data_IF_123255930055
#
_entry.id   IF_123255930055
#
_cell.length_a   1.000
_cell.length_b   1.000
_cell.length_c   1.000
_cell.angle_alpha   90.00
_cell.angle_beta   90.00
_cell.angle_gamma   90.00
#
_symmetry.space_group_name_H-M   'P 1'
#
loop_
_entity.id
_entity.type
_entity.pdbx_description
1 polymer ?
#
# COMPACT_ATOMS: atom_id res chain seq x y z
N UNK A 1 0.46 6.73 -1.92
CA UNK A 1 -0.18 7.36 -0.40
C UNK A 1 0.20 8.72 -0.57
N UNK A 2 -0.69 9.45 -0.33
CA UNK A 2 -0.17 11.42 0.35
C UNK A 2 -0.25 11.13 1.75
N UNK A 3 0.45 12.12 1.65
CA UNK A 3 1.06 12.78 3.59
C UNK A 3 0.37 13.64 3.52
N UNK A 4 -0.83 13.90 4.83
CA UNK A 4 -1.21 15.10 5.32
C UNK A 4 -0.93 15.50 6.11
N UNK A 5 0.07 15.06 7.43
CA UNK A 5 0.74 16.18 8.04
C UNK A 5 1.52 15.14 8.55
N UNK A 6 2.98 15.15 9.49
CA UNK A 6 3.68 14.84 10.05
C UNK A 6 4.69 15.22 10.38
N UNK A 7 5.39 14.85 11.82
CA UNK A 7 6.62 15.08 12.44
C UNK A 7 7.43 14.10 12.43
N UNK A 8 7.92 13.37 11.59
CA UNK A 8 8.70 12.04 12.11
C UNK A 8 8.54 11.40 10.62
N UNK A 9 8.68 9.72 10.75
CA UNK A 9 9.42 9.38 9.59
C UNK A 9 7.67 8.99 8.50
N UNK A 10 7.50 9.74 7.35
CA UNK A 10 6.08 9.74 6.63
C UNK A 10 6.58 8.71 5.53
N UNK A 11 7.79 8.11 5.34
CA UNK A 11 8.20 6.90 4.66
C UNK A 11 7.65 6.07 5.01
N UNK A 12 7.88 5.15 6.51
CA UNK A 12 7.74 4.44 7.47
C UNK A 12 6.38 3.88 7.58
N UNK A 13 5.57 5.40 7.75
CA UNK A 13 4.37 5.23 7.94
C UNK A 13 3.41 4.68 6.39
N UNK A 14 4.12 5.62 5.47
CA UNK A 14 3.61 4.90 3.78
C UNK A 14 4.02 3.32 3.71
N UNK A 15 5.31 2.31 4.03
CA UNK A 15 5.29 1.31 4.05
C UNK A 15 3.74 0.53 4.73
N UNK A 16 3.54 0.96 5.78
CA UNK A 16 2.38 0.64 6.63
C UNK A 16 1.23 0.73 5.85
N UNK A 17 1.10 2.07 5.42
CA UNK A 17 -0.07 2.08 4.94
C UNK A 17 -0.50 1.83 3.22
N UNK A 18 0.86 1.36 2.56
CA UNK A 18 0.58 1.14 1.52
C UNK A 18 0.72 -0.58 1.11
N UNK A 19 1.10 -1.79 2.45
CA UNK A 19 0.76 -2.84 3.07
C UNK A 19 -0.13 -3.32 2.90
N UNK A 20 -1.21 -2.22 4.08
CA UNK A 20 -2.50 -2.50 4.40
C UNK A 20 -3.75 -1.42 3.05
N UNK A 21 -3.02 -0.87 1.82
CA UNK A 21 -3.85 -0.46 0.74
C UNK A 21 -3.97 -1.90 -0.04
N UNK A 22 -2.65 -2.51 -0.14
CA UNK A 22 -2.72 -3.28 -0.92
C UNK A 22 -3.27 -5.14 -0.31
N UNK A 23 -3.33 -4.45 0.90
CA UNK A 23 -4.11 -5.81 1.35
C UNK A 23 -6.00 -5.45 1.25
N UNK A 24 -6.40 -4.34 1.72
CA UNK A 24 -7.40 -3.98 1.36
C UNK A 24 -7.87 -4.39 -0.44
N UNK A 25 -7.15 -4.10 -1.17
CA UNK A 25 -7.76 -4.60 -2.58
C UNK A 25 -7.35 -5.70 -2.90
N UNK A 26 -6.73 -6.49 -1.70
CA UNK A 26 -6.98 -7.83 -2.04
C UNK A 26 -5.84 -8.31 -2.99
N UNK A 27 -4.41 -7.61 -3.50
CA UNK A 27 -3.85 -8.37 -3.78
C UNK A 27 -2.69 -9.48 -2.92
N UNK A 28 -2.56 -10.30 -3.43
CA UNK A 28 -2.23 -11.65 -2.68
C UNK A 28 -0.58 -11.65 -2.34
N UNK A 29 -0.21 -10.67 -1.28
CA UNK A 29 0.93 -10.19 -0.42
C UNK A 29 1.43 -11.41 0.17
N UNK A 30 2.59 -12.02 0.13
CA UNK A 30 3.44 -12.99 0.97
C UNK A 30 3.15 -12.85 2.41
N UNK A 31 3.22 -11.70 2.79
CA UNK A 31 2.95 -11.47 4.36
C UNK A 31 3.60 -9.70 4.48
N UNK A 32 2.33 -9.42 5.71
CA UNK A 32 2.66 -8.25 5.92
C UNK A 32 3.82 -7.29 6.57
N UNK A 33 3.94 -6.24 5.47
CA UNK A 33 5.12 -5.39 6.43
C UNK A 33 4.78 -4.44 6.81
N UNK A 34 5.87 -3.96 8.06
CA UNK A 34 5.88 -2.89 8.38
C UNK A 34 7.25 -1.86 8.93
N UNK A 35 6.80 -0.76 8.65
CA UNK A 35 8.71 -0.45 8.95
C UNK A 35 8.46 0.78 10.11
N UNK A 36 9.68 0.69 10.39
CA UNK A 36 9.86 2.19 11.79
C UNK A 36 11.38 2.27 11.13
N UNK A 37 10.98 4.06 12.16
CA UNK A 37 12.35 4.89 12.00
C UNK A 37 12.87 5.04 13.68
N UNK A 38 14.60 5.02 13.12
CA UNK A 38 15.40 4.59 14.38
C UNK A 38 16.10 5.93 14.45
N UNK A 39 16.77 6.39 15.92
CA UNK A 39 17.66 7.15 15.95
C UNK A 39 18.77 6.59 17.03
N UNK A 40 20.00 7.53 16.63
CA UNK A 40 20.81 7.28 18.11
C UNK A 40 21.64 8.88 18.12
N UNK A 41 21.26 8.65 19.60
CA UNK A 41 22.03 10.12 19.81
C UNK A 41 23.47 9.77 20.51
N UNK A 42 24.10 10.14 20.53
CA UNK A 42 25.38 9.49 21.32
C UNK A 42 26.57 11.07 22.14
N UNK A 43 26.63 10.62 23.36
CA UNK A 43 27.44 11.83 24.18
C UNK A 43 28.84 11.25 24.77
N UNK A 44 29.82 11.50 24.21
CA UNK A 44 30.81 10.66 24.59
C UNK A 44 30.96 9.20 24.45
N UNK A 45 30.79 8.43 25.41
CA UNK A 45 30.72 7.15 25.65
C UNK A 45 29.75 6.11 25.38
N UNK A 46 28.60 7.61 25.86
CA UNK A 46 27.52 7.01 26.49
C UNK A 46 26.39 7.23 25.09
N UNK A 47 25.29 6.55 24.93
CA UNK A 47 24.48 6.93 23.70
C UNK A 47 22.96 5.77 23.98
N UNK A 48 22.40 6.04 23.38
CA UNK A 48 20.28 6.03 23.40
C UNK A 48 20.19 5.92 21.91
N UNK A 49 19.41 4.77 21.51
CA UNK A 49 18.77 4.38 20.73
C UNK A 49 17.36 4.87 20.89
N UNK A 50 17.15 5.29 20.19
CA UNK A 50 15.64 6.02 19.34
C UNK A 50 14.52 5.00 19.17
N UNK A 51 13.61 4.93 18.85
CA UNK A 51 12.25 4.88 18.53
C UNK A 51 11.19 5.44 18.00
N UNK A 52 10.61 5.49 17.01
CA UNK A 52 9.65 6.37 16.20
C UNK A 52 10.26 7.61 16.31
N UNK A 53 11.62 8.32 15.70
CA UNK A 53 12.07 9.97 15.37
C UNK A 53 10.77 10.49 15.18
N UNK A 54 11.00 11.78 15.88
CA UNK A 54 10.31 12.79 15.15
C UNK A 54 11.53 14.00 14.53
N UNK A 55 10.90 14.61 13.58
CA UNK A 55 12.02 15.21 12.62
C UNK A 55 12.81 15.75 13.57
N UNK A 56 12.92 16.42 14.53
CA UNK A 56 13.69 17.22 15.46
C UNK A 56 15.07 16.20 15.88
N UNK A 57 14.72 15.12 16.04
CA UNK A 57 15.58 14.04 16.37
C UNK A 57 16.01 13.15 15.05
N UNK A 58 15.63 12.90 14.40
CA UNK A 58 16.08 12.69 12.76
C UNK A 58 16.94 13.97 12.51
N UNK A 59 17.05 14.73 12.68
CA UNK A 59 17.82 16.43 12.01
C UNK A 59 18.87 16.42 13.03
N UNK A 60 18.91 16.09 14.36
CA UNK A 60 19.90 16.56 15.28
C UNK A 60 20.60 15.33 15.79
N UNK A 61 20.46 14.20 15.74
CA UNK A 61 20.81 13.13 16.02
C UNK A 61 22.24 13.00 15.11
N UNK A 62 22.78 11.25 15.52
CA UNK A 62 24.05 11.03 14.94
C UNK A 62 24.06 10.23 13.87
N UNK A 63 22.48 9.40 13.89
CA UNK A 63 22.61 8.34 12.95
C UNK A 63 20.88 8.44 12.91
N UNK A 64 19.87 8.09 11.86
CA UNK A 64 18.90 7.50 11.46
C UNK A 64 18.64 5.90 10.65
N UNK A 65 17.82 5.09 11.27
CA UNK A 65 17.78 4.35 10.08
C UNK A 65 16.35 3.77 10.15
N UNK A 66 16.60 3.28 9.18
CA UNK A 66 14.91 3.26 8.90
C UNK A 66 14.80 1.31 8.23
N UNK A 67 13.62 0.86 8.86
CA UNK A 67 13.62 -0.69 8.91
C UNK A 67 12.46 -0.98 8.74
N UNK A 68 12.34 -1.82 7.34
CA UNK A 68 10.79 -2.14 7.17
C UNK A 68 11.01 -4.01 7.31
N UNK A 69 9.85 -4.64 7.45
CA UNK A 69 10.20 -6.08 7.19
C UNK A 69 8.85 -6.94 7.93
N UNK A 70 9.01 -8.21 7.53
CA UNK A 70 7.71 -8.72 8.04
C UNK A 70 8.09 -10.03 9.50
N UNK A 71 7.47 -10.87 10.03
CA UNK A 71 7.56 -11.07 11.37
C UNK A 71 8.71 -12.25 11.29
N UNK A 72 8.82 -12.71 9.59
CA UNK A 72 10.04 -13.39 9.29
C UNK A 72 11.76 -12.59 9.32
N UNK A 73 11.67 -11.51 9.06
CA UNK A 73 13.13 -10.83 8.56
C UNK A 73 12.41 -9.48 8.05
N UNK A 74 14.12 -8.37 7.72
CA UNK A 74 13.97 -7.41 7.12
C UNK A 74 13.95 -7.89 6.14
N UNK A 75 13.02 -6.98 5.42
CA UNK A 75 12.54 -6.43 3.62
C UNK A 75 13.60 -5.49 3.26
N UNK A 76 13.47 -4.36 3.90
CA UNK A 76 14.61 -3.28 3.86
C UNK A 76 14.97 -2.44 4.73
N UNK A 77 16.09 -1.94 4.33
CA UNK A 77 16.39 -1.03 5.41
C UNK A 77 17.56 0.07 4.31
N UNK A 78 17.31 1.48 5.50
CA UNK A 78 18.18 2.29 4.63
C UNK A 78 18.54 2.84 5.80
N UNK A 79 19.92 3.73 5.88
CA UNK A 79 20.79 3.91 7.03
C UNK A 79 21.41 5.20 6.45
N UNK A 80 21.63 6.57 7.54
CA UNK A 80 22.07 7.74 7.76
C UNK A 80 23.07 8.14 8.43
N UNK A 81 24.13 8.19 8.93
CA UNK A 81 25.13 7.98 9.86
C UNK A 81 25.90 9.24 9.43
N UNK A 82 25.65 10.31 10.63
CA UNK A 82 26.10 11.94 10.45
C UNK A 82 27.61 11.75 11.22
N UNK A 83 27.86 10.99 11.84
CA UNK A 83 29.41 10.81 12.64
C UNK A 83 30.37 9.66 12.20
N UNK A 84 31.34 9.35 12.47
CA UNK A 84 32.62 8.64 12.28
C UNK A 84 32.20 7.59 11.96
N UNK A 85 31.07 6.91 12.38
CA UNK A 85 30.98 5.47 12.26
C UNK A 85 30.05 4.88 13.52
N UNK A 86 29.73 4.07 13.44
CA UNK A 86 29.08 3.08 14.86
C UNK A 86 29.24 1.76 14.74
N UNK A 87 29.05 1.71 15.73
CA UNK A 87 29.55 -0.07 16.53
C UNK A 87 28.45 -0.81 16.14
N UNK A 88 29.22 -2.36 15.98
CA UNK A 88 28.39 -3.52 15.59
C UNK A 88 27.64 -3.50 16.69
N UNK A 89 27.79 -3.63 18.03
CA UNK A 89 27.38 -3.41 19.39
C UNK A 89 26.16 -2.68 19.23
N UNK A 90 25.86 -1.50 18.50
CA UNK A 90 25.14 -0.32 18.95
C UNK A 90 24.43 -1.04 17.34
N UNK A 91 24.45 -0.89 16.23
CA UNK A 91 23.66 -1.68 15.40
C UNK A 91 22.54 -2.68 15.82
N UNK A 92 23.55 -3.87 16.37
CA UNK A 92 23.25 -5.41 16.92
C UNK A 92 21.62 -4.46 17.74
N UNK A 93 21.61 -3.43 18.59
CA UNK A 93 21.11 -3.49 19.70
C UNK A 93 19.63 -2.73 18.84
N UNK A 94 20.07 -1.49 18.20
CA UNK A 94 19.43 -1.03 17.40
C UNK A 94 18.65 -1.80 16.91
N UNK A 95 18.69 -2.66 15.94
CA UNK A 95 18.25 -3.83 15.14
C UNK A 95 17.10 -4.71 15.65
N UNK A 96 17.77 -5.04 16.96
CA UNK A 96 17.11 -5.88 18.09
C UNK A 96 15.70 -4.65 18.70
N UNK A 97 15.67 -3.89 18.99
CA UNK A 97 14.98 -2.51 19.51
C UNK A 97 13.15 -2.46 18.37
N UNK A 98 14.57 -2.26 16.90
CA UNK A 98 13.54 -2.00 15.83
C UNK A 98 12.65 -3.01 15.58
N UNK A 99 13.53 -4.52 15.17
CA UNK A 99 12.19 -5.71 15.63
C UNK A 99 10.99 -5.48 16.49
N UNK A 100 11.35 -5.45 17.34
CA UNK A 100 9.98 -5.13 18.68
C UNK A 100 9.05 -4.03 18.24
N UNK A 101 9.35 -2.71 17.88
CA UNK A 101 8.58 -2.01 17.31
C UNK A 101 7.83 -2.47 16.27
N UNK A 102 8.64 -2.93 15.25
CA UNK A 102 7.76 -3.72 13.79
C UNK A 102 6.95 -4.57 14.21
N UNK A 103 6.93 -5.18 15.09
CA UNK A 103 6.08 -6.55 16.04
C UNK A 103 4.61 -5.86 16.54
N UNK A 104 5.05 -4.96 16.98
CA UNK A 104 3.97 -4.08 18.04
C UNK A 104 3.33 -3.46 16.77
N UNK A 105 3.87 -2.97 15.22
CA UNK A 105 3.09 -2.23 14.14
C UNK A 105 2.22 -3.32 13.99
N UNK A 106 3.16 -4.31 13.52
CA UNK A 106 2.51 -5.88 12.49
C UNK A 106 0.82 -5.91 13.28
N UNK A 107 1.29 -6.06 14.78
CA UNK A 107 0.05 -6.35 15.66
C UNK A 107 -1.12 -5.52 15.44
N UNK A 108 -0.87 -4.39 15.30
CA UNK A 108 -2.29 -3.34 14.93
C UNK A 108 -2.65 -3.47 13.54
N UNK A 109 -1.50 -3.27 12.60
CA UNK A 109 -2.29 -3.86 11.61
C UNK A 109 -2.86 -5.11 10.83
N UNK A 110 -2.43 -5.89 11.24
CA UNK A 110 -3.12 -7.94 11.71
C UNK A 110 -4.34 -7.63 12.38
N UNK A 111 -4.37 -6.64 13.26
CA UNK A 111 -6.01 -6.65 14.08
C UNK A 111 -6.97 -5.83 13.20
N UNK A 112 -6.30 -5.21 12.12
CA UNK A 112 -7.17 -4.21 11.19
C UNK A 112 -7.58 -5.43 9.62
N UNK A 113 -6.62 -5.33 9.38
CA UNK A 113 -6.58 -6.36 7.85
C UNK A 113 -5.53 -7.81 8.70
N UNK A 114 -5.86 -9.04 8.90
CA UNK A 114 -5.19 -10.05 8.79
C UNK A 114 -4.76 -10.44 7.38
N UNK A 115 -5.70 -10.58 6.53
CA UNK A 115 -5.65 -11.45 5.62
C UNK A 115 -5.55 -10.41 4.01
N UNK A 116 -4.98 -10.59 2.98
CA UNK A 116 -5.88 -9.45 1.63
C UNK A 116 -7.39 -10.67 1.75
N UNK A 117 -8.78 -8.90 1.16
CA UNK A 117 -9.28 -9.10 1.35
C UNK A 117 -9.95 -10.00 0.35
N UNK A 118 -10.75 -10.57 -0.15
CA UNK A 118 -11.78 -11.71 -1.34
C UNK A 118 -11.89 -10.91 -2.01
N UNK A 119 -12.53 -9.71 -1.44
CA UNK A 119 -13.49 -9.07 -2.04
C UNK A 119 -13.10 -7.82 -1.94
N UNK A 120 -13.51 -6.49 -3.38
CA UNK A 120 -12.98 -4.98 -3.07
C UNK A 120 -13.94 -4.48 -2.10
N UNK A 121 -14.06 -2.96 -1.65
CA UNK A 121 -14.61 -2.32 -1.14
C UNK A 121 -16.06 -2.13 -2.16
N UNK A 122 -17.23 -2.22 -1.66
CA UNK A 122 -18.23 -1.62 -2.73
C UNK A 122 -18.20 -0.48 -3.08
N UNK A 123 -16.99 0.60 -2.57
CA UNK A 123 -16.77 1.88 -3.28
C UNK A 123 -15.45 1.63 -4.52
N UNK A 124 -14.87 0.66 -4.67
CA UNK A 124 -13.72 0.63 -5.16
C UNK A 124 -14.15 0.17 -6.43
N UNK A 125 -13.66 0.89 -7.84
CA UNK A 125 -14.16 0.06 -9.44
C UNK A 125 -13.57 -1.33 -9.20
N UNK A 126 -14.61 -2.16 -9.87
CA UNK A 126 -14.32 -3.50 -10.26
C UNK A 126 -14.51 -3.92 -11.60
N UNK A 127 -13.75 -4.35 -11.97
CA UNK A 127 -13.32 -5.28 -13.17
C UNK A 127 -13.85 -6.16 -13.70
N UNK A 128 -14.71 -6.87 -14.12
CA UNK A 128 -14.76 -8.52 -14.75
C UNK A 128 -14.64 -8.59 -16.11
N UNK A 129 -14.37 -9.85 -16.44
CA UNK A 129 -14.41 -10.53 -17.58
C UNK A 129 -14.71 -11.53 -17.69
N UNK A 130 -15.30 -11.82 -18.77
CA UNK A 130 -16.00 -12.84 -19.23
C UNK A 130 -16.17 -13.04 -20.81
N UNK A 131 -16.54 -13.65 -21.63
CA UNK A 131 -16.05 -14.94 -22.64
C UNK A 131 -17.40 -14.66 -23.04
N UNK A 132 -17.85 -14.00 -24.75
CA UNK A 132 -19.45 -14.64 -25.09
C UNK A 132 -18.74 -15.52 -26.52
N UNK A 133 -19.89 -15.78 -27.00
CA UNK A 133 -19.20 -16.16 -28.38
C UNK A 133 -19.27 -14.92 -29.56
N UNK A 134 -18.18 -15.22 -30.37
CA UNK A 134 -17.51 -14.11 -31.28
C UNK A 134 -18.74 -14.04 -32.22
N UNK A 135 -19.34 -15.39 -32.56
CA UNK A 135 -20.38 -14.52 -33.78
C UNK A 135 -21.57 -13.79 -33.14
N UNK A 136 -22.07 -13.51 -32.08
CA UNK A 136 -22.63 -12.81 -30.58
C UNK A 136 -22.32 -11.41 -30.78
N UNK A 137 -21.15 -10.99 -30.74
CA UNK A 137 -20.73 -9.79 -30.96
C UNK A 137 -21.60 -8.93 -31.92
N UNK A 138 -22.07 -9.16 -33.01
CA UNK A 138 -22.90 -7.69 -33.40
C UNK A 138 -24.07 -7.82 -32.73
N UNK A 139 -24.40 -8.75 -32.40
CA UNK A 139 -25.70 -8.67 -31.48
C UNK A 139 -25.54 -7.94 -29.98
N UNK A 140 -24.77 -7.87 -29.51
CA UNK A 140 -23.95 -7.10 -28.18
C UNK A 140 -23.64 -5.39 -28.72
N UNK A 141 -23.20 -5.77 -30.35
CA UNK A 141 -23.05 -4.02 -30.17
C UNK A 141 -24.48 -3.53 -30.67
N UNK A 142 -24.84 -3.88 -31.23
CA UNK A 142 -26.32 -3.49 -31.86
C UNK A 142 -26.43 -3.03 -33.27
N UNK A 143 -27.81 -2.41 -33.71
CA UNK A 143 -27.83 -1.37 -34.88
C UNK A 143 -26.93 0.22 -34.21
N UNK A 144 -25.89 0.45 -35.32
CA UNK A 144 -25.42 1.58 -34.87
C UNK A 144 -25.01 2.03 -33.23
N UNK A 145 -24.71 0.93 -32.50
CA UNK A 145 -24.05 0.65 -31.17
C UNK A 145 -25.61 0.83 -29.62
N UNK A 146 -26.58 0.98 -30.25
CA UNK A 146 -27.68 1.02 -29.72
C UNK A 146 -27.88 0.11 -28.37
N UNK A 147 -27.41 -1.20 -28.79
CA UNK A 147 -27.69 -2.46 -27.66
C UNK A 147 -26.48 -2.12 -26.48
N UNK A 148 -25.32 -1.72 -27.23
CA UNK A 148 -24.12 -1.79 -26.34
C UNK A 148 -24.55 -0.60 -25.47
N UNK A 149 -25.21 0.65 -26.03
CA UNK A 149 -25.38 1.83 -25.31
C UNK A 149 -26.46 1.89 -24.04
N UNK A 150 -27.72 0.51 -24.40
CA UNK A 150 -28.58 0.28 -23.22
C UNK A 150 -28.00 -0.43 -22.27
N UNK A 151 -27.42 -1.18 -22.49
CA UNK A 151 -26.45 -1.96 -21.72
C UNK A 151 -25.74 -1.69 -20.35
N UNK A 152 -24.85 -0.72 -20.86
CA UNK A 152 -24.22 0.24 -20.58
C UNK A 152 -24.93 1.20 -19.35
N UNK A 153 -25.65 1.43 -19.69
CA UNK A 153 -26.77 3.15 -19.49
C UNK A 153 -27.13 1.88 -17.83
N UNK A 154 -27.95 0.59 -18.44
CA UNK A 154 -28.71 -0.61 -17.42
C UNK A 154 -27.84 -0.40 -16.48
N UNK A 155 -26.70 -1.27 -16.60
CA UNK A 155 -25.70 -1.26 -15.59
C UNK A 155 -24.43 -0.16 -14.84
N UNK A 156 -25.23 1.12 -15.13
CA UNK A 156 -24.67 2.26 -14.17
C UNK A 156 -25.32 2.70 -13.05
N UNK A 157 -24.81 3.04 -12.83
CA UNK A 157 -25.05 3.87 -11.63
C UNK A 157 -26.00 4.44 -11.42
N UNK A 158 -27.45 5.00 -10.67
CA UNK A 158 -28.15 5.57 -11.11
C UNK A 158 -27.95 7.59 -10.85
N UNK A 159 -28.52 8.02 -11.44
CA UNK A 159 -28.09 9.39 -12.16
C UNK A 159 -27.23 9.37 -13.63
N UNK A 160 -26.63 8.28 -14.18
CA UNK A 160 -25.65 8.43 -15.26
C UNK A 160 -27.06 8.08 -16.71
N UNK A 161 -26.79 8.81 -17.36
CA UNK A 161 -27.57 9.10 -18.50
C UNK A 161 -27.62 9.33 -20.10
N UNK A 162 -25.77 9.55 -19.97
CA UNK A 162 -25.44 9.04 -21.01
C UNK A 162 -23.62 8.39 -20.97
N UNK A 163 -23.34 7.33 -21.81
CA UNK A 163 -22.15 6.72 -22.00
C UNK A 163 -20.72 7.50 -21.87
N UNK A 164 -20.81 8.89 -22.05
CA UNK A 164 -19.66 9.65 -21.81
C UNK A 164 -19.72 10.14 -20.30
N UNK A 165 -20.77 9.76 -19.32
CA UNK A 165 -20.45 10.10 -18.16
C UNK A 165 -19.08 9.42 -17.46
N UNK A 166 -18.60 10.39 -16.22
CA UNK A 166 -17.67 9.55 -15.93
C UNK A 166 -17.44 8.66 -14.87
N UNK A 167 -19.05 8.13 -14.45
CA UNK A 167 -19.72 7.44 -13.95
C UNK A 167 -20.09 6.27 -14.54
N UNK A 168 -20.30 6.73 -15.60
CA UNK A 168 -20.95 5.24 -16.32
C UNK A 168 -19.63 3.72 -16.93
N UNK A 169 -20.58 2.86 -16.24
CA UNK A 169 -20.15 1.43 -16.63
C UNK A 169 -18.95 1.81 -18.26
N UNK A 170 -17.76 1.38 -18.49
CA UNK A 170 -16.87 0.99 -19.35
C UNK A 170 -17.24 -0.36 -19.57
N UNK A 171 -17.57 -0.90 -21.72
CA UNK A 171 -17.44 -2.07 -21.64
C UNK A 171 -16.34 -1.99 -22.79
N UNK A 172 -15.72 -2.89 -22.44
CA UNK A 172 -14.62 -2.82 -23.89
C UNK A 172 -14.91 -4.70 -24.58
N UNK A 173 -14.98 -4.41 -25.31
CA UNK A 173 -15.22 -5.64 -26.72
C UNK A 173 -14.21 -6.24 -27.41
N UNK A 174 -13.61 -7.25 -27.23
CA UNK A 174 -12.48 -7.56 -27.90
C UNK A 174 -13.13 -8.54 -29.20
N UNK A 175 -12.13 -9.00 -30.30
CA UNK A 175 -12.43 -9.84 -31.65
C UNK A 175 -13.22 -10.99 -31.47
N UNK A 176 -12.09 -11.16 -29.92
CA UNK A 176 -12.15 -12.89 -29.75
C UNK A 176 -13.47 -13.03 -28.86
N UNK A 177 -14.36 -11.96 -28.55
CA UNK A 177 -15.37 -12.36 -27.61
C UNK A 177 -15.26 -12.26 -25.96
N UNK A 178 -13.83 -11.76 -26.12
CA UNK A 178 -13.84 -11.38 -24.32
C UNK A 178 -14.00 -9.87 -24.20
N UNK A 179 -15.58 -9.63 -23.07
CA UNK A 179 -15.52 -8.67 -22.45
C UNK A 179 -14.96 -8.03 -21.12
#
# INVERSE_FOLDING_TARGET
SEVLESNGSSSQASICAGCLSLMAAGVPIKAPVAGIAMGLITKGKKYTILTDIQGIEDHMGDMDFKVAGTRSGITALQMDIKIKGVTKAILKEALAQAKKARMEILDVMEGVIARPRTELSQYAPKIETFNINPEKIKDVIGRGGEMITKIILECSPEGVKTVSDKDAVKVDLEDDGRV
#
